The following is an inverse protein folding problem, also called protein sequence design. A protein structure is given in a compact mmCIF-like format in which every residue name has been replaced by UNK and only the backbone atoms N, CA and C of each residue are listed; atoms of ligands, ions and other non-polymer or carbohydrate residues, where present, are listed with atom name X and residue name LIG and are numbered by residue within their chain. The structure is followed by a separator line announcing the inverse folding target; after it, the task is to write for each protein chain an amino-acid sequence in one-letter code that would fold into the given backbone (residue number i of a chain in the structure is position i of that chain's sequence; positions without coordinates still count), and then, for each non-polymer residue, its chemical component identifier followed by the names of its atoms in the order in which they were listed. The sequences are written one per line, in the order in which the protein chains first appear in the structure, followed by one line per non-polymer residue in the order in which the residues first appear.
data_IF_000760433261
#
_entry.id   IF_000760433261
#
_cell.length_a   1.000
_cell.length_b   1.000
_cell.length_c   1.000
_cell.angle_alpha   90.00
_cell.angle_beta   90.00
_cell.angle_gamma   90.00
#
_symmetry.space_group_name_H-M   'P 1'
#
loop_
_entity.id
_entity.type
_entity.pdbx_description
1 polymer ?
#
# COMPACT_ATOMS: atom_id res chain seq x y z
N UNK A 1 43.84 -52.21 1.00
CA UNK A 1 44.48 -51.08 0.89
C UNK A 1 43.70 -50.73 -0.59
N UNK A 2 42.42 -49.81 0.14
CA UNK A 2 41.34 -49.30 -1.02
C UNK A 2 40.88 -48.12 -0.79
N UNK A 3 41.04 -47.39 -1.48
CA UNK A 3 41.05 -46.08 -1.29
C UNK A 3 39.44 -45.32 -1.66
N UNK A 4 39.20 -43.99 -0.76
CA UNK A 4 37.80 -43.71 -0.54
C UNK A 4 37.59 -43.05 -2.14
N UNK A 5 36.68 -43.05 -2.53
CA UNK A 5 36.10 -42.28 -3.91
C UNK A 5 35.66 -40.97 -3.23
N UNK A 6 36.29 -40.06 -3.86
CA UNK A 6 36.16 -38.50 -3.89
C UNK A 6 34.67 -37.92 -3.67
N UNK A 7 34.15 -37.30 -2.35
CA UNK A 7 33.02 -36.68 -2.23
C UNK A 7 33.47 -35.93 -3.01
N UNK A 8 32.46 -35.52 -4.12
CA UNK A 8 32.41 -33.95 -5.02
C UNK A 8 31.57 -33.01 -4.65
N UNK A 9 31.88 -32.39 -3.22
CA UNK A 9 31.06 -31.28 -2.91
C UNK A 9 30.87 -30.55 -4.14
N UNK A 10 29.95 -30.12 -4.50
CA UNK A 10 29.18 -29.24 -5.27
C UNK A 10 28.92 -27.67 -4.41
N UNK A 11 30.60 -27.10 -4.81
CA UNK A 11 30.21 -25.38 -3.98
C UNK A 11 29.83 -24.78 -4.92
N UNK A 12 28.90 -24.83 -4.59
CA UNK A 12 27.12 -24.18 -5.66
C UNK A 12 26.99 -22.67 -4.76
N UNK A 13 27.64 -21.18 -5.56
CA UNK A 13 28.03 -20.47 -4.99
C UNK A 13 26.89 -19.77 -3.78
N UNK A 14 27.06 -19.49 -2.68
CA UNK A 14 26.02 -18.85 -1.43
C UNK A 14 25.56 -17.93 -1.61
N UNK A 15 26.56 -17.01 -2.55
CA UNK A 15 25.99 -14.85 -2.32
C UNK A 15 25.06 -15.08 -3.24
N UNK A 16 24.81 -15.79 -4.21
CA UNK A 16 23.37 -15.42 -5.49
C UNK A 16 22.47 -16.01 -4.81
N UNK A 17 21.93 -16.88 -3.72
CA UNK A 17 21.24 -17.87 -3.24
C UNK A 17 20.67 -16.92 -2.15
N UNK A 18 21.58 -16.18 -1.08
CA UNK A 18 21.19 -15.57 0.12
C UNK A 18 20.68 -14.09 -0.37
N UNK A 19 21.10 -13.51 -1.39
CA UNK A 19 20.54 -12.24 -2.20
C UNK A 19 19.18 -12.33 -2.59
N UNK A 20 18.92 -13.33 -3.40
CA UNK A 20 17.28 -13.75 -4.03
C UNK A 20 16.57 -14.03 -2.78
N UNK A 21 16.86 -14.91 -1.61
CA UNK A 21 16.34 -15.30 -0.22
C UNK A 21 15.93 -13.79 0.80
N UNK A 22 16.63 -12.96 0.57
CA UNK A 22 17.05 -11.79 0.99
C UNK A 22 15.62 -11.18 0.62
N UNK A 23 15.91 -10.88 -0.62
CA UNK A 23 14.76 -10.10 -1.46
C UNK A 23 13.30 -10.52 -0.98
N UNK A 24 13.14 -11.94 -1.50
CA UNK A 24 12.07 -12.62 -1.18
C UNK A 24 11.52 -12.31 0.31
N UNK A 25 12.53 -12.36 1.40
CA UNK A 25 11.72 -12.08 2.95
C UNK A 25 11.53 -10.58 2.80
N UNK A 26 12.09 -9.86 1.95
CA UNK A 26 11.79 -7.92 2.29
C UNK A 26 10.12 -7.88 1.60
N UNK A 27 10.25 -8.66 0.62
CA UNK A 27 8.96 -8.61 0.11
C UNK A 27 7.46 -9.11 0.67
N UNK A 28 8.10 -10.50 1.52
CA UNK A 28 6.52 -10.83 2.20
C UNK A 28 6.46 -10.16 3.18
N UNK A 29 7.70 -9.72 3.90
CA UNK A 29 7.23 -9.03 5.11
C UNK A 29 6.63 -7.63 4.91
N UNK A 30 6.58 -6.96 3.88
CA UNK A 30 5.58 -5.73 2.99
C UNK A 30 4.31 -5.90 2.87
N UNK A 31 4.16 -7.52 2.34
CA UNK A 31 2.12 -7.59 2.49
C UNK A 31 1.74 -7.55 4.11
N UNK A 32 2.63 -8.13 4.71
CA UNK A 32 2.18 -7.75 6.55
C UNK A 32 2.24 -6.32 6.42
N UNK A 33 2.41 -5.26 6.22
CA UNK A 33 3.00 -3.93 6.44
C UNK A 33 2.11 -3.38 5.71
N UNK A 34 1.36 -3.93 4.98
CA UNK A 34 0.09 -3.49 3.88
C UNK A 34 -1.27 -3.60 4.66
N UNK A 35 -1.51 -5.23 5.16
CA UNK A 35 -2.74 -5.40 5.92
C UNK A 35 -2.42 -4.48 7.02
N UNK A 36 -1.48 -4.42 8.08
CA UNK A 36 -1.59 -3.45 9.80
C UNK A 36 -1.80 -2.08 8.82
N UNK A 37 -1.45 -1.41 8.00
CA UNK A 37 -1.69 -0.02 7.65
C UNK A 37 -3.17 -0.27 6.56
N UNK A 38 -3.83 -0.52 6.71
CA UNK A 38 -5.06 -1.22 5.90
C UNK A 38 -6.20 -1.24 7.11
N UNK A 39 -5.79 -1.97 8.11
CA UNK A 39 -7.01 -2.26 9.51
C UNK A 39 -6.58 -0.50 10.02
N UNK A 40 -5.47 -0.15 10.19
CA UNK A 40 -5.19 1.49 10.52
C UNK A 40 -5.91 2.48 10.01
N UNK A 41 -5.91 2.49 8.56
CA UNK A 41 -6.64 2.91 7.91
C UNK A 41 -8.14 2.84 7.58
N UNK A 42 -8.37 1.62 7.80
CA UNK A 42 -9.82 1.05 8.12
C UNK A 42 -10.62 1.60 9.38
N UNK A 43 -9.77 1.72 10.23
CA UNK A 43 -9.93 1.79 12.10
C UNK A 43 -10.55 3.73 11.81
N UNK A 44 -9.11 4.38 11.27
CA UNK A 44 -9.22 5.53 11.07
C UNK A 44 -10.82 6.24 10.56
N UNK A 45 -10.95 5.50 9.39
CA UNK A 45 -11.67 5.95 8.14
C UNK A 45 -13.28 5.65 9.03
N UNK A 46 -13.57 4.54 9.86
CA UNK A 46 -14.96 4.38 10.61
C UNK A 46 -15.12 5.33 11.56
N UNK A 47 -14.12 5.78 12.53
CA UNK A 47 -13.73 6.66 13.67
C UNK A 47 -14.24 8.04 13.01
N UNK A 48 -13.38 8.58 12.16
CA UNK A 48 -13.35 10.13 12.05
C UNK A 48 -14.98 10.40 11.43
N UNK A 49 -15.69 8.97 10.25
CA UNK A 49 -16.76 8.80 9.89
C UNK A 49 -18.49 9.02 10.62
N UNK A 50 -18.09 8.48 12.00
CA UNK A 50 -18.90 8.18 12.86
C UNK A 50 -19.05 9.56 13.74
N UNK A 51 -17.65 9.92 14.27
CA UNK A 51 -17.36 11.03 15.13
C UNK A 51 -17.27 12.87 14.14
N UNK A 52 -17.67 12.51 12.63
CA UNK A 52 -17.77 13.64 11.70
C UNK A 52 -19.33 13.51 11.49
N UNK A 53 -20.14 12.72 11.90
CA UNK A 53 -21.78 12.29 11.58
C UNK A 53 -22.25 13.06 12.83
N UNK A 54 -21.77 12.44 13.81
CA UNK A 54 -22.24 12.91 15.14
C UNK A 54 -22.09 14.06 15.72
N UNK A 55 -20.75 14.69 15.83
CA UNK A 55 -20.20 15.33 16.73
C UNK A 55 -19.62 16.86 15.81
N UNK A 56 -18.98 16.33 14.60
CA UNK A 56 -17.82 17.13 14.03
C UNK A 56 -19.13 18.41 12.95
N UNK A 57 -20.39 17.46 12.83
CA UNK A 57 -21.06 18.19 12.41
C UNK A 57 -21.91 19.32 12.81
N UNK A 58 -21.79 19.63 14.27
CA UNK A 58 -22.41 20.59 14.83
C UNK A 58 -21.66 21.69 15.09
N UNK A 59 -20.35 21.44 14.70
CA UNK A 59 -18.92 22.60 15.08
C UNK A 59 -18.38 23.24 13.86
N UNK A 60 -18.39 22.39 12.84
CA UNK A 60 -17.36 22.70 11.72
C UNK A 60 -18.78 23.01 10.61
N UNK A 61 -18.47 24.04 9.95
CA UNK A 61 -18.89 25.05 8.57
C UNK A 61 -19.24 23.55 7.67
N UNK A 62 -20.20 23.59 6.27
CA UNK A 62 -20.37 23.29 5.14
C UNK A 62 -19.47 23.17 4.15
N UNK A 63 -18.48 23.85 4.14
CA UNK A 63 -17.02 23.95 3.82
C UNK A 63 -16.15 22.66 4.34
N UNK A 64 -16.01 23.13 5.50
CA UNK A 64 -14.58 21.70 6.00
C UNK A 64 -15.53 20.80 6.58
N UNK A 65 -16.88 20.50 6.81
CA UNK A 65 -17.77 19.11 6.75
C UNK A 65 -17.77 18.28 5.05
N UNK A 66 -17.25 19.40 3.83
CA UNK A 66 -16.90 18.94 2.76
C UNK A 66 -15.89 18.36 2.47
N UNK A 67 -15.05 18.75 3.24
CA UNK A 67 -13.67 18.38 2.94
C UNK A 67 -13.24 17.12 3.85
N UNK A 68 -13.73 16.78 5.02
CA UNK A 68 -13.84 15.88 5.76
C UNK A 68 -14.79 14.75 5.14
N UNK A 69 -15.88 14.59 4.12
CA UNK A 69 -15.97 14.22 3.33
C UNK A 69 -15.55 13.14 2.34
N UNK A 70 -14.73 14.27 1.83
CA UNK A 70 -13.56 14.10 0.47
C UNK A 70 -12.59 13.44 0.87
N UNK A 71 -12.21 13.84 1.69
CA UNK A 71 -11.34 12.79 2.30
C UNK A 71 -11.51 11.78 2.83
N UNK A 72 -12.64 11.27 3.58
CA UNK A 72 -13.16 10.35 3.62
C UNK A 72 -13.39 8.88 2.89
N UNK A 73 -13.84 9.53 1.93
CA UNK A 73 -13.93 8.75 0.66
C UNK A 73 -12.83 8.20 -0.48
N UNK A 74 -12.18 9.44 -0.13
CA UNK A 74 -11.01 9.02 -1.15
C UNK A 74 -9.85 7.89 -0.01
N UNK A 75 -9.90 8.26 0.93
CA UNK A 75 -9.19 7.11 2.04
C UNK A 75 -10.00 5.54 2.59
N UNK A 76 -11.31 5.83 2.20
CA UNK A 76 -12.01 4.39 1.91
C UNK A 76 -11.69 3.75 1.16
N UNK A 77 -11.83 4.32 -0.27
CA UNK A 77 -11.57 3.31 -1.25
C UNK A 77 -10.39 3.17 -1.25
N UNK A 78 -9.42 3.60 -0.98
CA UNK A 78 -7.95 3.08 -1.33
C UNK A 78 -7.31 2.08 -0.14
N UNK A 79 -7.91 2.46 0.89
CA UNK A 79 -8.05 1.44 1.89
C UNK A 79 -8.58 0.04 1.42
N UNK A 80 -9.55 -0.08 0.86
CA UNK A 80 -9.81 -1.54 0.32
C UNK A 80 -9.06 -1.68 -0.61
N UNK A 81 -8.45 -0.96 -1.48
CA UNK A 81 -7.72 -1.36 -2.72
C UNK A 81 -6.14 -1.67 -2.38
N UNK A 82 -6.23 -1.11 -1.04
CA UNK A 82 -4.73 -2.10 -0.08
C UNK A 82 -4.94 -2.98 0.61
N UNK A 83 -6.04 -3.38 1.20
CA UNK A 83 -6.76 -4.31 1.66
C UNK A 83 -6.39 -5.46 0.88
N UNK A 84 -6.44 -5.06 -0.37
CA UNK A 84 -7.07 -5.91 -1.37
C UNK A 84 -5.63 -6.77 -2.07
N UNK A 85 -4.83 -5.75 -2.12
CA UNK A 85 -3.50 -6.09 -2.64
C UNK A 85 -2.88 -6.82 -1.81
N UNK A 86 -2.97 -7.02 -0.08
CA UNK A 86 -2.02 -7.31 0.98
C UNK A 86 -2.38 -8.66 0.84
N UNK A 87 -3.45 -8.94 0.36
CA UNK A 87 -4.24 -10.28 0.47
C UNK A 87 -3.94 -10.76 -0.93
N UNK A 88 -3.79 -10.06 -2.22
CA UNK A 88 -3.59 -10.94 -3.14
C UNK A 88 -1.97 -11.48 -3.34
N UNK A 89 -1.09 -10.21 -2.23
CA UNK A 89 0.28 -10.27 -2.10
C UNK A 89 0.74 -11.60 -1.39
N UNK A 90 0.00 -12.29 -0.70
CA UNK A 90 0.28 -13.26 0.20
C UNK A 90 0.22 -14.85 -1.13
N UNK A 91 -0.90 -14.66 -1.86
CA UNK A 91 -0.72 -15.53 -2.83
C UNK A 91 0.23 -15.69 -3.99
N UNK A 92 0.71 -14.09 -4.50
CA UNK A 92 2.36 -14.15 -4.96
C UNK A 92 2.93 -12.73 -5.05
N UNK A 93 3.33 -12.88 -4.51
CA UNK A 93 4.58 -11.95 -4.69
C UNK A 93 5.51 -10.75 -5.82
N UNK A 94 4.52 -9.92 -5.88
CA UNK A 94 4.96 -8.93 -7.43
C UNK A 94 5.45 -7.58 -6.50
N UNK A 95 6.72 -6.83 -7.05
CA UNK A 95 7.25 -5.46 -6.98
C UNK A 95 6.50 -4.81 -7.27
N UNK A 96 5.50 -4.73 -8.30
CA UNK A 96 4.34 -3.83 -8.91
C UNK A 96 3.23 -3.46 -7.65
N UNK A 97 2.66 -4.52 -7.04
CA UNK A 97 2.05 -4.38 -5.98
C UNK A 97 2.10 -4.16 -4.84
N UNK A 98 3.58 -4.37 -4.23
CA UNK A 98 4.31 -3.44 -3.20
C UNK A 98 4.11 -1.89 -3.15
N UNK A 99 4.43 -1.73 -4.15
CA UNK A 99 4.96 0.05 -4.85
C UNK A 99 3.60 0.59 -5.23
N UNK A 100 2.74 -0.05 -5.74
CA UNK A 100 1.36 -0.07 -5.73
C UNK A 100 0.65 0.74 -4.32
N UNK A 101 1.04 -0.60 -3.52
CA UNK A 101 -0.11 0.09 -2.33
C UNK A 101 0.93 0.69 -1.24
N UNK A 102 2.16 0.69 -1.22
CA UNK A 102 3.28 1.93 -0.49
C UNK A 102 2.64 3.55 -1.52
N UNK A 103 2.36 3.53 -2.87
CA UNK A 103 2.07 4.80 -3.55
C UNK A 103 0.46 5.09 -2.68
N UNK A 104 -0.44 4.43 -2.80
CA UNK A 104 -1.77 4.06 -2.65
C UNK A 104 -1.41 4.61 -1.16
N UNK A 105 -0.91 3.98 0.04
CA UNK A 105 -0.52 4.49 1.45
C UNK A 105 -0.60 5.90 1.34
N UNK A 106 0.37 6.42 1.26
CA UNK A 106 1.61 7.73 1.07
C UNK A 106 0.21 8.68 0.42
N UNK A 107 -0.40 7.98 -0.38
CA UNK A 107 -1.55 8.85 -1.25
C UNK A 107 -2.42 8.95 -0.02
N UNK A 108 -3.03 8.26 0.34
CA UNK A 108 -4.09 8.14 1.89
C UNK A 108 -3.60 9.32 2.81
N UNK A 109 -2.54 8.94 3.17
CA UNK A 109 -1.86 10.19 4.39
C UNK A 109 -1.68 11.33 3.95
N UNK A 110 -1.12 11.44 2.23
CA UNK A 110 -1.22 13.50 1.75
C UNK A 110 -2.38 13.37 1.46
N UNK A 111 -3.35 12.74 0.50
CA UNK A 111 -4.44 13.19 0.25
C UNK A 111 -6.06 13.69 1.54
N UNK A 112 -6.22 12.57 1.79
CA UNK A 112 -7.35 12.65 3.01
C UNK A 112 -6.49 12.70 4.55
N UNK A 113 -5.16 12.87 5.03
CA UNK A 113 -4.86 13.29 6.59
C UNK A 113 -4.64 14.81 6.13
N UNK A 114 -4.48 15.63 4.80
CA UNK A 114 -4.02 16.80 4.60
C UNK A 114 -5.69 17.31 4.71
N UNK A 115 -6.73 17.04 3.76
CA UNK A 115 -8.16 17.29 4.16
C UNK A 115 -8.39 17.22 5.70
N UNK A 116 -8.34 16.13 6.39
CA UNK A 116 -8.65 16.70 7.70
C UNK A 116 -8.01 17.54 8.76
N UNK A 117 -6.60 17.66 8.42
CA UNK A 117 -5.97 18.85 9.16
C UNK A 117 -6.43 19.87 8.75
N UNK A 118 -6.74 20.45 7.19
CA UNK A 118 -7.34 21.46 6.72
C UNK A 118 -8.82 22.11 7.06
N UNK A 119 -9.24 21.19 7.61
CA UNK A 119 -10.99 21.07 7.82
C UNK A 119 -10.86 21.15 9.27
N UNK A 120 -9.80 20.49 10.48
CA UNK A 120 -9.63 21.02 11.58
C UNK A 120 -8.79 21.88 12.34
N UNK A 121 -7.51 22.58 11.37
CA UNK A 121 -6.72 23.64 11.75
C UNK A 121 -7.43 25.35 11.01
N UNK A 122 -8.18 24.67 9.70
CA UNK A 122 -8.35 25.87 8.99
C UNK A 122 -6.93 26.43 8.04
N UNK A 123 -5.76 25.84 8.73
CA UNK A 123 -4.95 26.39 7.81
C UNK A 123 -4.25 26.24 6.24
N UNK A 124 -4.53 27.15 5.32
CA UNK A 124 -4.99 26.75 4.19
C UNK A 124 -3.57 26.08 3.29
N UNK A 125 -2.49 26.25 4.61
CA UNK A 125 -1.16 25.31 3.98
C UNK A 125 -1.60 23.91 3.19
N UNK A 126 -2.15 23.45 3.72
CA UNK A 126 -2.19 21.66 3.66
C UNK A 126 -3.27 21.53 2.30
N UNK A 127 -4.19 22.52 1.59
CA UNK A 127 -4.41 21.88 0.52
C UNK A 127 -3.28 22.40 -0.71
N UNK A 128 -1.82 22.91 -0.41
CA UNK A 128 -0.62 22.05 -1.07
C UNK A 128 -0.44 20.99 -1.23
N UNK A 129 -0.94 20.03 0.16
CA UNK A 129 0.25 18.66 -0.15
C UNK A 129 -0.99 17.88 -0.71
N UNK A 130 -2.20 18.28 -0.89
CA UNK A 130 -3.81 17.06 -1.15
C UNK A 130 -3.22 16.84 -3.03
N UNK A 131 -2.74 17.85 -3.57
CA UNK A 131 -2.34 17.36 -5.13
C UNK A 131 -1.14 16.41 -5.31
N UNK A 132 -0.04 16.17 -4.24
CA UNK A 132 1.00 15.75 -4.18
C UNK A 132 0.10 14.22 -3.82
N UNK A 133 -0.47 14.40 -2.63
CA UNK A 133 -1.41 12.87 -2.55
C UNK A 133 -2.17 12.52 -4.29
N UNK A 134 -2.83 13.18 -4.56
CA UNK A 134 -3.60 12.92 -5.64
C UNK A 134 -2.62 12.28 -6.82
N UNK A 135 -1.61 12.59 -7.05
CA UNK A 135 -0.49 11.98 -8.18
C UNK A 135 -0.31 10.79 -7.23
N UNK A 136 0.16 10.53 -6.11
CA UNK A 136 0.35 9.20 -5.40
C UNK A 136 -0.65 8.18 -5.82
N UNK A 137 -1.81 8.81 -5.64
CA UNK A 137 -2.71 7.75 -5.97
C UNK A 137 -3.06 7.05 -7.57
N UNK A 138 -2.89 8.00 -8.40
CA UNK A 138 -2.51 7.59 -9.69
C UNK A 138 -1.75 6.56 -10.17
N UNK A 139 -0.61 7.21 -9.63
CA UNK A 139 0.93 6.79 -9.86
C UNK A 139 0.53 4.71 -9.56
N UNK A 140 0.14 4.93 -8.22
CA UNK A 140 -0.23 3.78 -7.26
C UNK A 140 -1.30 2.61 -7.93
N UNK A 141 -2.53 3.20 -8.85
CA UNK A 141 -3.03 2.54 -10.01
C UNK A 141 -2.91 2.01 -11.07
N UNK A 142 -1.81 2.92 -11.66
CA UNK A 142 -0.84 2.68 -12.65
C UNK A 142 -0.56 1.11 -12.53
N UNK A 143 0.44 1.50 -10.95
CA UNK A 143 1.10 0.53 -10.71
C UNK A 143 0.42 -0.79 -10.49
N UNK A 144 -0.82 -0.77 -9.92
CA UNK A 144 -1.46 -1.82 -10.18
C UNK A 144 -1.85 -2.61 -10.91
N UNK A 145 -2.12 -1.92 -12.11
CA UNK A 145 -2.45 -2.07 -13.55
C UNK A 145 -1.22 -2.81 -14.37
N UNK A 146 0.04 -2.65 -13.98
CA UNK A 146 1.14 -2.66 -14.62
C UNK A 146 1.17 -4.15 -14.06
N UNK A 147 1.20 -4.19 -12.64
CA UNK A 147 1.40 -5.78 -12.04
C UNK A 147 0.55 -6.29 -12.37
N UNK A 148 -1.20 -6.65 -12.80
CA UNK A 148 -1.76 -7.53 -13.60
C UNK A 148 -1.35 -7.85 -14.79
N UNK A 149 -1.07 -6.57 -15.40
CA UNK A 149 -0.83 -7.43 -16.75
C UNK A 149 0.28 -7.87 -16.78
N UNK A 150 1.27 -8.07 -15.95
CA UNK A 150 2.51 -9.26 -16.11
C UNK A 150 2.16 -10.37 -15.34
N UNK A 151 1.64 -10.14 -14.57
CA UNK A 151 0.95 -11.76 -13.68
C UNK A 151 0.59 -12.74 -14.54
N UNK A 152 -0.48 -12.18 -16.23
CA UNK A 152 -0.19 -13.25 -17.01
C UNK A 152 0.62 -13.80 -17.72
N UNK A 153 1.58 -12.95 -17.84
CA UNK A 153 3.11 -13.45 -18.78
C UNK A 153 3.66 -14.33 -18.34
N UNK A 154 3.36 -14.97 -17.27
CA UNK A 154 3.97 -15.91 -16.68
C UNK A 154 3.73 -17.67 -16.67
N UNK A 155 1.92 -17.55 -17.53
CA UNK A 155 1.41 -18.87 -17.24
C UNK A 155 1.77 -19.23 -18.38
N UNK A 156 1.69 -18.23 -18.97
CA UNK A 156 2.01 -19.17 -20.91
C UNK A 156 3.71 -19.04 -21.44
N UNK A 157 4.35 -19.52 -20.14
CA UNK A 157 6.35 -19.73 -20.51
C UNK A 157 6.58 -21.08 -20.13
N UNK A 158 5.16 -22.32 -19.51
CA UNK A 158 5.74 -23.44 -19.15
C UNK A 158 4.95 -24.04 -19.71
N UNK A 159 4.08 -23.62 -21.07
CA UNK A 159 4.22 -24.93 -21.85
C UNK A 159 4.95 -24.80 -23.09
#
# INVERSE_FOLDING_TARGET
MINRGVAISAFAAPSILNLTQSNSRLMTMNGRLMLIFAALSGFVYVALGAFGAHVLSTTLGPNEMAWIHTGLDYQGFHTLAILALAVAMQRQISIWFYWSGALLALGTLLFSGSLYCLALSHLKLWVYITPIGGVCFLAGWVLMLIGALRLRKRAERHE
#
